data_IF_087005487810
#
_entry.id   IF_087005487810
#
_cell.length_a   1.000
_cell.length_b   1.000
_cell.length_c   1.000
_cell.angle_alpha   90.00
_cell.angle_beta   90.00
_cell.angle_gamma   90.00
#
_symmetry.space_group_name_H-M   'P 1'
#
loop_
_entity.id
_entity.type
_entity.pdbx_description
1 polymer ?
#
# COMPACT_ATOMS: atom_id res chain seq x y z
N UNK A 1 -23.50 -8.62 -21.78
CA UNK A 1 -22.75 -6.99 -22.47
C UNK A 1 -21.77 -6.78 -21.06
N UNK A 2 -21.11 -6.82 -20.23
CA UNK A 2 -19.95 -6.36 -20.20
C UNK A 2 -18.86 -5.17 -20.77
N UNK A 3 -18.88 -4.39 -20.27
CA UNK A 3 -18.36 -2.95 -20.84
C UNK A 3 -16.86 -3.29 -20.51
N UNK A 4 -16.16 -3.27 -21.33
CA UNK A 4 -14.90 -3.53 -21.56
C UNK A 4 -13.90 -2.94 -20.03
N UNK A 5 -12.93 -3.36 -19.57
CA UNK A 5 -12.61 -3.50 -18.44
C UNK A 5 -11.08 -2.56 -19.17
N UNK A 6 -11.13 -1.29 -19.22
CA UNK A 6 -10.04 -0.16 -19.73
C UNK A 6 -9.33 -0.05 -18.77
N UNK A 7 -7.89 -0.75 -18.21
CA UNK A 7 -7.20 -0.71 -17.30
C UNK A 7 -6.80 0.37 -16.93
N UNK A 8 -7.56 1.85 -16.57
CA UNK A 8 -7.24 2.67 -16.68
C UNK A 8 -6.06 3.11 -15.57
N UNK A 9 -5.11 2.95 -15.52
CA UNK A 9 -3.71 3.21 -15.22
C UNK A 9 -3.91 4.43 -13.87
N UNK A 10 -3.84 4.24 -12.92
CA UNK A 10 -4.39 5.05 -11.37
C UNK A 10 -2.58 5.48 -11.39
N UNK A 11 -2.95 6.87 -9.98
CA UNK A 11 -1.82 6.82 -9.35
C UNK A 11 -0.91 5.55 -8.44
N UNK A 12 -1.84 4.45 -8.35
CA UNK A 12 -1.56 3.63 -7.31
C UNK A 12 -0.18 2.88 -8.33
N UNK A 13 -1.21 2.43 -9.45
CA UNK A 13 -0.47 1.98 -10.46
C UNK A 13 1.19 2.11 -10.65
N UNK A 14 1.34 3.89 -11.01
CA UNK A 14 2.55 4.51 -11.39
C UNK A 14 3.71 4.20 -10.07
N UNK A 15 2.79 4.60 -8.73
CA UNK A 15 3.55 4.51 -7.75
C UNK A 15 4.06 3.31 -7.51
N UNK A 16 3.16 2.12 -7.67
CA UNK A 16 3.49 0.14 -7.25
C UNK A 16 4.88 0.53 -8.76
N UNK A 17 4.83 0.75 -9.68
CA UNK A 17 5.74 0.28 -10.98
C UNK A 17 7.22 1.54 -10.16
N UNK A 18 6.94 2.70 -10.18
CA UNK A 18 8.19 2.90 -9.68
C UNK A 18 8.89 2.86 -8.40
N UNK A 19 8.03 1.71 -7.11
CA UNK A 19 8.45 1.07 -6.41
C UNK A 19 9.12 -0.31 -6.19
N UNK A 20 8.69 -0.94 -7.50
CA UNK A 20 9.03 -1.88 -8.11
C UNK A 20 10.18 -1.90 -9.05
N UNK A 21 10.80 -0.72 -8.99
CA UNK A 21 12.16 -0.41 -9.79
C UNK A 21 12.62 0.12 -9.32
N UNK A 22 12.40 0.77 -7.73
CA UNK A 22 13.29 1.02 -6.54
C UNK A 22 13.67 2.23 -6.54
N UNK A 23 12.77 3.42 -7.75
CA UNK A 23 12.66 4.79 -8.47
C UNK A 23 11.97 5.84 -6.93
N UNK A 24 10.91 5.17 -6.33
CA UNK A 24 10.27 6.04 -5.42
C UNK A 24 11.06 6.12 -4.02
N UNK A 25 11.15 7.61 -4.03
CA UNK A 25 12.09 7.34 -2.22
C UNK A 25 11.19 7.48 -1.34
N UNK A 26 10.15 7.42 -1.89
CA UNK A 26 8.92 7.23 -0.65
C UNK A 26 8.52 5.88 0.08
N UNK A 27 9.20 5.04 -0.54
CA UNK A 27 9.30 3.56 -0.25
C UNK A 27 10.15 3.33 0.80
N UNK A 28 8.96 2.66 1.65
CA UNK A 28 9.94 2.49 3.24
C UNK A 28 10.67 0.93 3.35
N UNK A 29 9.30 0.12 2.47
CA UNK A 29 9.73 -1.25 2.54
C UNK A 29 8.78 -2.15 1.49
N UNK A 30 9.48 -3.45 1.40
CA UNK A 30 8.33 -4.04 0.69
C UNK A 30 7.82 -5.30 1.33
N UNK A 31 6.86 -5.48 1.29
CA UNK A 31 5.89 -6.67 2.39
C UNK A 31 5.66 -7.47 1.22
N UNK A 32 4.58 -8.50 2.48
CA UNK A 32 4.69 -9.83 1.04
C UNK A 32 3.62 -9.29 0.41
N UNK A 33 2.47 -8.57 0.56
CA UNK A 33 1.07 -7.95 0.09
C UNK A 33 1.58 -6.48 -0.44
N UNK A 34 2.52 -6.00 -0.47
CA UNK A 34 2.61 -4.88 -1.07
C UNK A 34 3.59 -3.91 -0.58
N UNK A 35 3.73 -2.78 -0.69
CA UNK A 35 4.53 -1.92 -0.42
C UNK A 35 4.34 -0.72 0.50
N UNK A 36 5.01 -0.62 1.41
CA UNK A 36 5.05 0.76 2.74
C UNK A 36 5.48 2.22 1.98
N UNK A 37 5.06 2.91 1.92
CA UNK A 37 5.75 4.20 1.59
C UNK A 37 4.80 5.37 2.42
N UNK A 38 5.76 6.41 2.67
CA UNK A 38 5.35 7.49 3.54
C UNK A 38 4.41 8.04 2.36
N UNK A 39 3.66 8.78 3.27
CA UNK A 39 1.90 9.98 2.45
C UNK A 39 3.34 10.80 1.94
N UNK A 40 2.59 11.41 0.82
CA UNK A 40 3.50 12.64 0.09
C UNK A 40 3.47 13.69 0.96
N UNK A 41 2.17 14.29 1.52
CA UNK A 41 2.21 14.91 2.20
C UNK A 41 1.89 14.31 3.96
N UNK A 42 3.15 14.46 4.94
CA UNK A 42 3.00 14.47 6.32
C UNK A 42 2.44 15.03 6.90
N UNK A 43 1.23 15.28 6.83
CA UNK A 43 -0.24 15.94 7.69
C UNK A 43 -0.22 15.25 9.09
N UNK A 44 0.80 14.33 9.10
CA UNK A 44 0.80 13.94 10.77
C UNK A 44 2.01 13.08 10.90
N UNK A 45 3.09 12.86 11.58
CA UNK A 45 4.14 12.30 11.58
C UNK A 45 3.87 10.64 11.73
N UNK A 46 4.75 10.44 10.95
CA UNK A 46 4.63 8.58 10.58
C UNK A 46 3.14 8.63 9.56
N UNK A 47 3.04 9.48 8.88
CA UNK A 47 2.07 9.47 7.80
C UNK A 47 2.28 8.40 6.86
N UNK A 48 1.72 6.65 6.58
CA UNK A 48 2.43 5.90 5.70
C UNK A 48 1.36 5.13 5.49
N UNK A 49 1.45 4.95 4.09
CA UNK A 49 0.31 4.12 3.09
C UNK A 49 1.31 2.43 2.97
N UNK A 50 0.29 1.59 2.68
CA UNK A 50 0.19 0.38 2.17
C UNK A 50 -0.20 -0.08 0.81
N UNK A 51 0.49 0.40 -0.12
CA UNK A 51 0.16 0.09 -1.52
C UNK A 51 -0.18 -1.48 -2.41
N UNK A 52 -1.26 -2.08 -2.23
CA UNK A 52 -1.22 -4.13 -2.56
C UNK A 52 -0.91 -3.77 -4.14
N UNK A 53 0.31 -4.94 -3.75
CA UNK A 53 0.71 -5.56 -5.26
C UNK A 53 0.57 -7.18 -5.54
N UNK A 54 -0.58 -7.15 -6.46
CA UNK A 54 -0.73 -6.39 -7.71
C UNK A 54 -1.63 -5.09 -7.06
N UNK A 55 -1.89 -4.26 -7.86
CA UNK A 55 -3.03 -3.20 -7.76
C UNK A 55 -4.53 -3.51 -8.18
N UNK A 56 -5.16 -3.72 -6.72
CA UNK A 56 -6.44 -3.92 -7.26
C UNK A 56 -7.57 -2.56 -6.81
N UNK A 57 -8.87 -2.33 -7.45
CA UNK A 57 -9.66 -1.00 -7.59
C UNK A 57 -10.03 -1.03 -5.74
N UNK A 58 -10.61 -2.12 -5.28
CA UNK A 58 -10.98 -2.51 -3.84
C UNK A 58 -9.89 -3.67 -3.16
N UNK A 59 -10.70 -3.62 -1.67
CA UNK A 59 -10.01 -4.38 -0.94
C UNK A 59 -11.05 -6.09 -0.91
N UNK A 60 -11.95 -5.96 -1.35
CA UNK A 60 -12.58 -7.29 -1.65
C UNK A 60 -12.22 -8.10 -2.95
N UNK A 61 -12.03 -7.25 -4.27
CA UNK A 61 -11.13 -7.43 -4.95
C UNK A 61 -9.69 -8.96 -4.66
N UNK A 62 -9.51 -8.48 -3.71
CA UNK A 62 -8.36 -9.62 -3.47
C UNK A 62 -9.33 -10.77 -3.14
N UNK A 63 -8.07 -11.68 -2.85
CA UNK A 63 -8.88 -13.34 -2.25
C UNK A 63 -9.22 -13.77 -0.86
N UNK A 64 -10.19 -14.76 -0.40
CA UNK A 64 -9.87 -14.14 0.80
C UNK A 64 -8.76 -14.17 1.64
N UNK A 65 -7.38 -15.61 1.00
CA UNK A 65 -5.98 -15.46 1.86
C UNK A 65 -5.55 -14.16 1.46
N UNK A 66 -5.56 -13.50 0.32
CA UNK A 66 -4.40 -12.78 -0.49
C UNK A 66 -4.64 -10.75 0.59
N UNK A 67 -6.60 -10.71 0.94
CA UNK A 67 -7.05 -10.00 1.76
C UNK A 67 -6.33 -10.32 3.35
N UNK A 68 -6.49 -11.54 3.64
CA UNK A 68 -5.98 -11.87 4.87
C UNK A 68 -4.44 -11.11 5.29
N UNK A 69 -3.41 -11.52 3.73
CA UNK A 69 -2.34 -11.59 4.11
C UNK A 69 -2.37 -9.91 3.69
N UNK A 70 -3.03 -8.93 3.11
CA UNK A 70 -2.97 -7.54 3.27
C UNK A 70 -3.12 -6.94 4.85
N UNK A 71 -4.08 -7.37 5.41
CA UNK A 71 -4.72 -6.91 7.20
C UNK A 71 -3.48 -7.43 7.91
N UNK A 72 -3.06 -8.50 7.69
CA UNK A 72 -1.79 -8.35 8.73
C UNK A 72 -0.46 -8.04 8.38
N UNK A 73 -0.37 -7.35 6.85
CA UNK A 73 1.01 -6.73 6.68
C UNK A 73 0.53 -4.92 7.46
N UNK A 74 -0.86 -4.97 7.00
CA UNK A 74 -1.29 -3.75 7.30
C UNK A 74 -1.08 -3.41 9.40
N UNK A 75 -1.60 -4.29 9.77
CA UNK A 75 -1.31 -4.24 11.27
C UNK A 75 0.41 -4.39 11.89
N UNK A 76 1.37 -4.87 10.96
CA UNK A 76 2.63 -4.67 10.95
C UNK A 76 3.03 -3.63 10.99
N UNK A 77 2.66 -2.27 9.84
CA UNK A 77 3.24 -1.37 9.68
C UNK A 77 2.60 -0.97 10.66
N UNK A 78 1.44 -0.69 10.87
CA UNK A 78 0.70 0.37 12.26
C UNK A 78 1.55 0.55 13.09
N UNK A 79 1.67 -0.89 14.01
CA UNK A 79 2.56 -1.45 14.95
C UNK A 79 4.13 -0.71 14.89
N UNK A 80 4.88 -0.69 13.31
CA UNK A 80 6.14 -0.16 13.49
C UNK A 80 6.34 1.17 13.51
N UNK A 81 5.14 2.19 13.11
CA UNK A 81 4.95 3.25 12.78
C UNK A 81 4.56 3.48 14.33
N UNK A 82 4.06 2.42 15.10
CA UNK A 82 3.55 3.16 16.44
C UNK A 82 4.93 3.31 17.42
N UNK A 83 5.45 1.85 17.23
CA UNK A 83 6.99 2.12 18.11
C UNK A 83 8.09 2.96 17.08
N UNK A 84 8.01 3.44 16.01
CA UNK A 84 8.97 4.56 15.65
C UNK A 84 8.46 6.06 16.09
N UNK A 85 6.77 6.09 15.99
CA UNK A 85 6.82 7.43 16.59
C UNK A 85 5.93 8.06 17.82
N UNK A 86 5.66 6.49 18.40
CA UNK A 86 4.77 7.34 19.91
C UNK A 86 3.27 7.66 19.40
N UNK A 87 2.75 7.57 18.54
CA UNK A 87 1.62 7.95 18.15
C UNK A 87 0.21 7.76 19.36
N UNK A 88 -0.29 7.97 19.36
CA UNK A 88 -1.86 7.99 20.58
C UNK A 88 -2.79 7.15 19.15
N UNK A 89 -3.49 6.03 19.91
CA UNK A 89 -4.48 5.17 19.36
C UNK A 89 -5.88 5.86 19.39
#
# INVERSE_FOLDING_TARGET
MKAQDMEVETEIHKKVAAARDGRDPAVIARLGSGWALFGQQQFVRGYCLLLPDPVVPQLNDLTAEARGHYLQDMVRLGDAVLRATGAAR
#
